data_IF_993213873419
#
_entry.id   IF_993213873419
#
_cell.length_a   1.000
_cell.length_b   1.000
_cell.length_c   1.000
_cell.angle_alpha   90.00
_cell.angle_beta   90.00
_cell.angle_gamma   90.00
#
_symmetry.space_group_name_H-M   'P 1'
#
loop_
_entity.id
_entity.type
_entity.pdbx_description
1 polymer ?
#
# COMPACT_ATOMS: atom_id res chain seq x y z
N UNK A 1 5.57 4.31 4.92
CA UNK A 1 5.50 2.40 5.16
C UNK A 1 6.85 2.40 5.50
N UNK A 2 8.18 2.60 4.43
CA UNK A 2 9.39 2.25 5.27
C UNK A 2 9.87 2.82 6.13
N UNK A 3 10.03 4.30 6.03
CA UNK A 3 10.00 5.55 7.18
C UNK A 3 9.31 5.37 8.74
N UNK A 4 8.14 4.90 8.48
CA UNK A 4 7.29 3.96 9.73
C UNK A 4 7.75 2.90 10.16
N UNK A 5 8.34 1.86 9.21
CA UNK A 5 8.54 0.77 9.72
C UNK A 5 9.91 0.86 10.20
N UNK A 6 11.08 1.74 10.21
CA UNK A 6 12.49 2.27 10.54
C UNK A 6 12.62 2.91 11.61
N UNK A 7 11.20 4.10 12.51
CA UNK A 7 10.71 4.16 12.96
C UNK A 7 10.67 3.08 14.32
N UNK A 8 10.07 1.96 13.97
CA UNK A 8 9.08 1.22 15.09
C UNK A 8 10.06 0.11 15.08
N UNK A 9 11.27 0.25 14.50
CA UNK A 9 12.59 -1.18 14.06
C UNK A 9 11.42 -2.54 13.72
N UNK A 10 10.99 -2.24 12.71
CA UNK A 10 9.94 -3.43 12.10
C UNK A 10 10.88 -3.40 10.70
N UNK A 11 11.52 -4.37 10.77
CA UNK A 11 12.38 -5.19 9.27
C UNK A 11 11.28 -5.70 8.29
N UNK A 12 11.35 -4.95 7.14
CA UNK A 12 10.38 -4.65 5.99
C UNK A 12 11.51 -4.97 4.78
N UNK A 13 12.49 -6.11 5.09
CA UNK A 13 13.34 -6.41 4.12
C UNK A 13 12.95 -7.56 3.32
N UNK A 14 13.07 -7.19 1.41
CA UNK A 14 12.57 -8.53 0.75
C UNK A 14 10.70 -7.58 0.45
N UNK A 15 10.10 -7.39 1.64
CA UNK A 15 8.80 -6.83 0.88
C UNK A 15 8.90 -6.25 -0.26
N UNK A 16 7.81 -7.03 -1.29
CA UNK A 16 7.64 -6.58 -2.99
C UNK A 16 6.22 -6.05 -2.97
N UNK A 17 6.17 -4.92 -3.69
CA UNK A 17 4.78 -4.28 -4.12
C UNK A 17 4.02 -4.51 -5.70
N UNK A 18 3.11 -5.10 -5.92
CA UNK A 18 2.83 -5.76 -7.03
C UNK A 18 1.86 -4.66 -7.26
N UNK A 19 1.63 -3.27 -8.81
CA UNK A 19 0.75 -2.03 -8.96
C UNK A 19 0.22 -2.12 -10.24
N UNK A 20 -0.65 -2.42 -10.21
CA UNK A 20 -2.28 -2.80 -11.34
C UNK A 20 -2.87 -1.41 -11.37
N UNK A 21 -3.34 -0.95 -12.16
CA UNK A 21 -4.28 0.16 -12.90
C UNK A 21 -5.07 -0.17 -14.05
N UNK A 22 -6.40 0.60 -13.57
CA UNK A 22 -7.46 0.46 -14.25
C UNK A 22 -8.12 1.57 -15.19
N UNK A 23 -8.13 1.50 -16.06
CA UNK A 23 -8.27 2.89 -16.98
C UNK A 23 -9.53 2.69 -17.84
N UNK A 24 -10.33 3.99 -16.95
CA UNK A 24 -11.77 4.96 -17.59
C UNK A 24 -11.28 5.08 -19.21
N UNK A 25 -12.54 5.37 -19.55
CA UNK A 25 -12.79 6.09 -21.31
C UNK A 25 -12.83 7.31 -21.86
N UNK A 26 -13.73 7.77 -20.52
CA UNK A 26 -14.83 9.00 -21.04
C UNK A 26 -14.68 9.87 -19.91
N UNK A 27 -13.29 10.94 -19.56
CA UNK A 27 -12.72 10.87 -20.14
C UNK A 27 -11.55 9.79 -19.53
N UNK A 28 -10.33 9.75 -20.20
CA UNK A 28 -9.66 8.80 -20.71
C UNK A 28 -8.47 8.88 -19.32
N UNK A 29 -8.80 8.43 -17.98
CA UNK A 29 -8.04 8.38 -17.07
C UNK A 29 -7.80 7.13 -15.76
N UNK A 30 -7.41 7.13 -15.13
CA UNK A 30 -6.91 5.91 -14.02
C UNK A 30 -7.92 6.06 -12.77
N UNK A 31 -8.84 5.25 -12.98
CA UNK A 31 -10.20 4.88 -12.31
C UNK A 31 -9.83 3.92 -10.47
N UNK A 32 -9.16 3.56 -11.04
CA UNK A 32 -8.03 2.21 -10.28
C UNK A 32 -7.22 1.89 -10.11
N UNK A 33 -6.66 1.88 -8.64
CA UNK A 33 -5.27 1.67 -8.45
C UNK A 33 -5.50 0.36 -7.48
N UNK A 34 -5.00 -0.55 -8.24
CA UNK A 34 -4.35 -1.97 -7.12
C UNK A 34 -2.82 -2.14 -6.96
N UNK A 35 -2.91 -2.32 -5.55
CA UNK A 35 -1.26 -2.18 -4.97
C UNK A 35 -1.71 -3.52 -3.87
N UNK A 36 -1.08 -4.41 -4.03
CA UNK A 36 -0.44 -5.40 -3.46
C UNK A 36 0.73 -5.57 -2.81
N UNK A 37 0.97 -5.61 -1.79
CA UNK A 37 2.21 -5.65 -0.91
C UNK A 37 2.60 -6.92 0.20
N UNK A 38 3.58 -7.84 -0.76
CA UNK A 38 3.99 -9.10 -0.15
C UNK A 38 5.14 -9.05 0.62
N UNK A 39 5.17 -9.11 2.25
CA UNK A 39 6.21 -9.76 2.79
C UNK A 39 6.83 -10.39 3.14
N UNK A 40 7.06 -10.86 3.21
CA UNK A 40 8.06 -12.36 3.77
C UNK A 40 8.22 -12.98 4.99
N UNK A 41 7.63 -11.92 5.81
CA UNK A 41 7.76 -11.72 7.88
C UNK A 41 6.33 -11.36 7.77
N UNK A 42 5.48 -12.29 9.16
CA UNK A 42 4.66 -11.91 9.86
C UNK A 42 5.02 -11.00 11.09
N UNK A 43 3.97 -10.23 10.98
CA UNK A 43 4.00 -9.30 12.29
C UNK A 43 2.81 -9.35 13.01
N UNK A 44 3.21 -8.85 14.46
CA UNK A 44 1.95 -8.37 15.13
C UNK A 44 1.02 -7.08 14.59
N UNK A 45 -0.21 -7.81 15.29
CA UNK A 45 -1.41 -7.45 14.58
C UNK A 45 -0.53 -5.49 14.73
N UNK A 46 0.00 -5.24 15.95
CA UNK A 46 0.05 -3.61 16.53
C UNK A 46 1.15 -2.92 15.00
N UNK A 47 1.83 -3.79 14.55
CA UNK A 47 2.43 -3.39 13.60
C UNK A 47 2.08 -3.12 12.11
N UNK A 48 1.08 -4.08 11.92
CA UNK A 48 0.96 -4.68 10.65
C UNK A 48 -0.39 -3.44 10.49
N UNK A 49 -0.62 -3.13 11.61
CA UNK A 49 -1.83 -1.17 11.49
C UNK A 49 -1.34 -0.53 11.35
N UNK A 50 0.35 -0.03 11.56
CA UNK A 50 1.25 0.81 11.00
C UNK A 50 1.69 0.71 9.79
N UNK A 51 2.44 -0.66 9.58
CA UNK A 51 1.85 -0.50 7.83
C UNK A 51 1.39 -0.11 7.36
N UNK A 52 0.08 -0.88 7.43
CA UNK A 52 -1.46 -0.68 6.47
C UNK A 52 -1.60 1.01 6.52
N UNK A 53 -1.72 1.72 7.86
CA UNK A 53 -1.79 3.23 8.10
C UNK A 53 -1.15 3.89 7.14
N UNK A 54 0.62 3.74 7.07
CA UNK A 54 1.21 4.48 6.27
C UNK A 54 1.44 3.83 4.93
N UNK A 55 0.56 2.94 4.46
CA UNK A 55 0.24 2.88 2.90
C UNK A 55 -1.00 4.00 2.89
N UNK A 56 -1.70 3.74 3.34
CA UNK A 56 -3.27 5.03 2.98
C UNK A 56 -2.95 6.25 3.29
N UNK A 57 -2.15 6.44 3.91
CA UNK A 57 -1.98 7.93 4.74
C UNK A 57 -0.31 8.68 4.52
N UNK A 58 0.25 7.91 2.90
CA UNK A 58 1.13 8.49 2.76
C UNK A 58 0.65 9.41 1.69
N UNK A 59 1.89 10.27 1.55
CA UNK A 59 1.47 11.64 0.60
C UNK A 59 0.37 11.68 -0.37
N UNK A 60 1.22 10.61 -1.43
CA UNK A 60 0.61 10.03 -2.85
C UNK A 60 -0.58 9.71 -2.62
N UNK A 61 -1.57 8.69 -1.72
CA UNK A 61 -2.52 8.19 -1.34
C UNK A 61 -3.30 9.90 -1.34
N UNK A 62 -2.93 10.43 -0.59
CA UNK A 62 -4.17 11.90 -0.24
C UNK A 62 -4.00 12.56 -1.38
N UNK A 63 -2.72 12.86 -2.26
CA UNK A 63 -2.49 13.61 -3.46
C UNK A 63 -3.54 12.64 -4.89
N UNK A 64 -3.79 11.52 -5.19
CA UNK A 64 -4.66 11.03 -6.27
C UNK A 64 -6.38 11.63 -5.89
N UNK A 65 -6.99 11.53 -6.93
CA UNK A 65 -8.09 12.13 -7.40
C UNK A 65 -9.11 11.47 -6.24
N UNK A 66 -10.31 12.29 -5.26
CA UNK A 66 -10.96 11.37 -4.39
C UNK A 66 -11.70 10.47 -5.21
N UNK A 67 -12.11 10.46 -6.51
CA UNK A 67 -12.97 9.63 -7.06
C UNK A 67 -12.12 8.25 -8.00
N UNK A 68 -11.04 8.32 -7.61
CA UNK A 68 -10.19 7.08 -7.60
C UNK A 68 -10.29 6.44 -6.81
N UNK A 69 -10.52 4.90 -6.91
CA UNK A 69 -10.43 3.41 -6.30
C UNK A 69 -8.86 3.15 -5.55
N UNK A 70 -8.28 3.21 -4.46
CA UNK A 70 -7.32 2.29 -4.23
C UNK A 70 -7.48 1.06 -3.12
N UNK A 71 -6.95 0.24 -4.54
CA UNK A 71 -7.63 -0.75 -3.53
C UNK A 71 -6.20 -1.07 -3.18
N UNK A 72 -5.95 -1.13 -1.79
CA UNK A 72 -4.66 -2.24 -1.38
C UNK A 72 -4.79 -2.80 -0.42
N UNK A 73 -4.18 -4.01 -0.29
CA UNK A 73 -3.99 -5.38 -0.06
C UNK A 73 -2.70 -5.65 0.46
N UNK A 74 -2.56 -6.65 1.92
CA UNK A 74 -1.25 -7.08 2.34
C UNK A 74 -1.17 -8.57 2.95
N UNK A 75 -0.20 -9.01 2.30
CA UNK A 75 -0.15 -10.51 2.18
C UNK A 75 1.27 -10.65 2.97
N UNK A 76 1.04 -11.16 4.19
CA UNK A 76 2.29 -11.86 5.25
C UNK A 76 2.57 -13.46 5.40
N UNK A 77 4.21 -13.32 5.83
CA UNK A 77 4.12 -14.66 5.77
C UNK A 77 4.43 -15.23 4.71
N UNK A 78 4.57 -14.52 3.13
CA UNK A 78 4.51 -14.96 1.76
C UNK A 78 5.97 -14.83 1.29
#
# INVERSE_FOLDING_TARGET
>A
MGITANRHNIDINGTRAEVSKIMGVDPRRIIEIKIEFYFLSDYDIKYKKFLEQAAINCPVAKSLSENLIQNIQFSYGS
#
